data_IF_154964112202
#
_entry.id   IF_154964112202
#
_cell.length_a   1.000
_cell.length_b   1.000
_cell.length_c   1.000
_cell.angle_alpha   90.00
_cell.angle_beta   90.00
_cell.angle_gamma   90.00
#
_symmetry.space_group_name_H-M   'P 1'
#
loop_
_entity.id
_entity.type
_entity.pdbx_description
1 polymer ?
#
# COMPACT_ATOMS: atom_id res chain seq x y z
N UNK A 1 -4.87 -3.18 0.08
CA UNK A 1 -3.72 -2.65 1.41
C UNK A 1 -3.11 -3.65 1.86
N UNK A 2 -4.54 -4.76 2.68
CA UNK A 2 -4.02 -5.77 3.62
C UNK A 2 -3.04 -6.52 3.02
N UNK A 3 -2.72 -6.96 1.91
CA UNK A 3 -1.73 -7.72 0.95
C UNK A 3 -0.64 -7.39 1.67
N UNK A 4 -0.38 -5.95 2.11
CA UNK A 4 1.38 -5.16 2.27
C UNK A 4 1.37 -5.21 3.74
N UNK A 5 0.15 -5.71 4.75
CA UNK A 5 0.42 -5.04 6.05
C UNK A 5 1.34 -5.59 6.94
N UNK A 6 1.45 -6.78 6.53
CA UNK A 6 2.78 -7.30 7.63
C UNK A 6 4.06 -7.13 7.42
N UNK A 7 4.15 -6.88 5.82
CA UNK A 7 5.21 -6.30 5.69
C UNK A 7 5.55 -4.49 5.86
N UNK A 8 4.86 -3.63 6.13
CA UNK A 8 4.98 -2.68 6.74
C UNK A 8 4.81 -2.41 8.10
N UNK A 9 4.34 -3.74 8.92
CA UNK A 9 4.97 -3.70 10.07
C UNK A 9 6.43 -4.45 10.55
N UNK A 10 6.66 -5.18 9.38
CA UNK A 10 8.18 -5.37 9.48
C UNK A 10 8.99 -4.01 9.86
N UNK A 11 8.88 -3.40 8.61
CA UNK A 11 9.60 -2.34 8.42
C UNK A 11 9.17 -1.13 9.34
N UNK A 12 8.34 -1.23 10.50
CA UNK A 12 8.16 0.06 11.51
C UNK A 12 9.04 -0.93 12.48
N UNK A 13 9.07 -2.00 12.61
CA UNK A 13 9.48 -2.80 13.91
C UNK A 13 11.24 -2.34 13.57
N UNK A 14 11.48 -2.14 12.31
CA UNK A 14 13.20 -2.04 12.05
C UNK A 14 13.75 -0.59 12.00
N UNK A 15 12.68 0.20 12.00
CA UNK A 15 12.72 1.81 12.02
C UNK A 15 12.78 2.37 10.86
N UNK A 16 12.74 1.31 10.05
CA UNK A 16 12.93 2.16 8.52
C UNK A 16 11.97 3.07 8.29
N UNK A 17 12.43 4.13 7.47
CA UNK A 17 11.36 5.24 6.21
C UNK A 17 10.84 4.81 5.18
N UNK A 18 9.75 4.82 5.25
CA UNK A 18 8.72 4.48 3.94
C UNK A 18 7.67 5.35 3.85
N UNK A 19 6.76 5.30 2.85
CA UNK A 19 5.78 6.12 2.08
C UNK A 19 4.71 5.13 1.66
N UNK A 20 3.47 5.62 1.95
CA UNK A 20 2.79 4.64 1.42
C UNK A 20 1.53 5.48 0.41
N UNK A 21 1.13 4.57 -0.58
CA UNK A 21 0.03 5.55 -1.69
C UNK A 21 -0.83 4.31 -1.85
N UNK A 22 -2.51 4.93 -1.67
CA UNK A 22 -3.49 4.52 -1.94
C UNK A 22 -4.02 5.09 -3.10
N UNK A 23 -4.64 4.06 -4.06
CA UNK A 23 -5.22 4.27 -5.45
C UNK A 23 -7.01 5.26 -4.87
N UNK A 24 -6.74 6.00 -5.19
CA UNK A 24 -8.65 6.44 -4.46
C UNK A 24 -9.38 6.53 -5.66
N UNK A 25 -8.93 6.63 -7.13
CA UNK A 25 -10.04 6.54 -7.92
C UNK A 25 -8.86 6.20 -9.78
N UNK A 26 -9.90 5.57 -10.32
CA UNK A 26 -9.64 4.84 -11.19
C UNK A 26 -10.39 4.97 -12.56
N UNK A 27 -9.91 5.07 -13.77
CA UNK A 27 -10.94 4.99 -14.96
C UNK A 27 -10.62 4.36 -15.78
N UNK A 28 -11.74 4.00 -16.67
CA UNK A 28 -11.62 2.28 -17.32
C UNK A 28 -11.09 1.23 -16.81
N UNK A 29 -10.57 0.08 -17.54
CA UNK A 29 -9.81 -0.76 -16.79
C UNK A 29 -8.29 -0.12 -16.02
N UNK A 30 -8.50 -0.70 -14.39
CA UNK A 30 -7.15 -0.70 -14.14
C UNK A 30 -6.66 -2.12 -13.27
N UNK A 31 -5.09 -2.37 -13.47
CA UNK A 31 -4.88 -3.03 -12.96
C UNK A 31 -5.14 -3.59 -11.48
N UNK A 32 -5.35 -2.37 -10.78
CA UNK A 32 -5.81 -2.63 -9.71
C UNK A 32 -7.24 -1.79 -9.26
N UNK A 33 -7.59 -1.82 -8.33
CA UNK A 33 -9.18 -1.00 -8.25
C UNK A 33 -8.57 0.11 -6.50
N UNK A 34 -9.33 0.91 -6.86
CA UNK A 34 -9.23 1.91 -5.66
C UNK A 34 -8.91 1.05 -4.84
N UNK A 35 -7.91 1.32 -3.60
CA UNK A 35 -7.79 0.78 -1.81
C UNK A 35 -6.58 0.29 -1.88
#
# INVERSE_FOLDING_TARGET
MLDIAEELHRWVSQGREFAVATVVAVGGSAPRQPG
#
